data_IF_467830145360
#
_entry.id   IF_467830145360
#
_cell.length_a   1.000
_cell.length_b   1.000
_cell.length_c   1.000
_cell.angle_alpha   90.00
_cell.angle_beta   90.00
_cell.angle_gamma   90.00
#
_symmetry.space_group_name_H-M   'P 1'
#
loop_
_entity.id
_entity.type
_entity.pdbx_description
1 polymer ?
2 non-polymer ?
#
# COMPACT_ATOMS: atom_id res chain seq x y z
N UNK A 3 14.18 -9.61 16.47
CA UNK A 3 13.14 -9.14 15.50
C UNK A 3 13.23 -7.64 15.29
N UNK A 4 14.02 -7.22 14.32
CA UNK A 4 14.19 -5.81 14.01
C UNK A 4 13.34 -5.40 12.81
N UNK A 5 12.01 -5.55 12.96
CA UNK A 5 11.08 -5.20 11.89
C UNK A 5 9.71 -4.85 12.46
N UNK A 6 8.94 -4.09 11.70
CA UNK A 6 7.61 -3.68 12.13
C UNK A 6 6.61 -4.82 11.96
N UNK A 7 5.75 -5.05 12.98
CA UNK A 7 4.74 -6.12 12.95
C UNK A 7 3.65 -5.89 11.92
N UNK A 8 3.12 -4.67 11.89
CA UNK A 8 2.05 -4.31 10.95
C UNK A 8 2.35 -4.82 9.54
N UNK A 9 3.51 -4.45 9.02
CA UNK A 9 3.92 -4.87 7.68
C UNK A 9 4.33 -6.34 7.67
N UNK A 10 5.00 -6.77 8.73
CA UNK A 10 5.46 -8.15 8.84
C UNK A 10 4.29 -9.13 8.73
N UNK A 11 3.08 -8.66 9.01
CA UNK A 11 1.89 -9.49 8.94
C UNK A 11 1.39 -9.64 7.51
N UNK A 12 1.38 -8.53 6.77
CA UNK A 12 0.92 -8.54 5.39
C UNK A 12 1.93 -9.23 4.48
N UNK A 13 1.46 -9.69 3.32
CA UNK A 13 2.33 -10.36 2.38
C UNK A 13 2.78 -9.45 1.26
N UNK A 14 2.70 -9.95 0.02
CA UNK A 14 3.10 -9.17 -1.14
C UNK A 14 2.15 -9.40 -2.31
N UNK A 15 2.04 -8.41 -3.19
CA UNK A 15 1.16 -8.50 -4.35
C UNK A 15 1.96 -8.78 -5.61
N UNK A 16 1.34 -9.49 -6.55
CA UNK A 16 2.00 -9.82 -7.81
C UNK A 16 2.01 -8.62 -8.75
N UNK A 17 2.91 -8.65 -9.73
CA UNK A 17 3.02 -7.56 -10.69
C UNK A 17 1.73 -7.39 -11.48
N UNK A 18 1.03 -8.51 -11.70
CA UNK A 18 -0.23 -8.48 -12.44
C UNK A 18 -1.26 -7.59 -11.76
N UNK A 19 -1.37 -7.74 -10.44
CA UNK A 19 -2.31 -6.94 -9.67
C UNK A 19 -1.85 -5.49 -9.54
N UNK A 20 -0.55 -5.31 -9.33
CA UNK A 20 0.02 -3.97 -9.20
C UNK A 20 -0.04 -3.21 -10.52
N UNK A 21 0.07 -3.94 -11.63
CA UNK A 21 0.02 -3.31 -12.95
C UNK A 21 -1.24 -2.46 -13.12
N UNK A 22 -2.36 -2.99 -12.67
CA UNK A 22 -3.63 -2.28 -12.78
C UNK A 22 -3.65 -1.06 -11.87
N UNK A 23 -3.16 -1.23 -10.65
CA UNK A 23 -3.11 -0.14 -9.69
C UNK A 23 -2.10 0.91 -10.15
N UNK A 24 -1.05 0.45 -10.82
CA UNK A 24 -0.01 1.33 -11.34
C UNK A 24 -0.51 2.15 -12.54
N UNK A 25 -1.65 1.76 -13.09
CA UNK A 25 -2.20 2.46 -14.25
C UNK A 25 -2.53 3.91 -13.91
N UNK A 26 -2.65 4.21 -12.61
CA UNK A 26 -2.94 5.57 -12.18
C UNK A 26 -4.43 5.84 -12.06
N UNK A 27 -5.14 4.95 -11.37
CA UNK A 27 -6.57 5.11 -11.17
C UNK A 27 -6.98 4.61 -9.79
N UNK A 28 -7.87 5.36 -9.14
CA UNK A 28 -8.37 4.99 -7.81
C UNK A 28 -9.56 4.04 -7.92
N UNK A 29 -9.55 3.01 -7.09
CA UNK A 29 -10.64 2.03 -7.09
C UNK A 29 -11.89 2.59 -6.42
N UNK A 30 -11.72 3.66 -5.63
CA UNK A 30 -12.85 4.28 -4.94
C UNK A 30 -13.39 5.48 -5.72
N UNK A 31 -12.50 6.38 -6.11
CA UNK A 31 -12.89 7.58 -6.86
C UNK A 31 -12.15 7.64 -8.19
N UNK A 32 -12.24 8.80 -8.85
CA UNK A 32 -11.58 9.00 -10.13
C UNK A 32 -10.71 10.25 -10.10
N UNK A 33 -9.52 10.12 -9.51
CA UNK A 33 -8.59 11.24 -9.41
C UNK A 33 -7.50 11.15 -10.48
N UNK A 34 -7.21 9.93 -10.92
CA UNK A 34 -6.19 9.70 -11.94
C UNK A 34 -4.81 10.09 -11.41
N UNK A 35 -3.83 9.21 -11.61
CA UNK A 35 -2.48 9.48 -11.16
C UNK A 35 -1.87 10.70 -11.82
N UNK A 36 -0.57 10.95 -11.63
CA UNK A 36 0.29 10.10 -10.80
C UNK A 36 0.01 10.24 -9.31
N UNK A 37 0.89 9.71 -8.48
CA UNK A 37 0.73 9.78 -7.04
C UNK A 37 -0.48 8.97 -6.59
N UNK A 38 -0.32 7.64 -6.56
CA UNK A 38 -1.40 6.76 -6.15
C UNK A 38 -0.89 5.69 -5.18
N UNK A 39 -1.76 5.27 -4.26
CA UNK A 39 -1.40 4.27 -3.27
C UNK A 39 -2.23 3.01 -3.44
N UNK A 40 -1.70 1.89 -2.95
CA UNK A 40 -2.39 0.61 -3.05
C UNK A 40 -2.19 -0.21 -1.78
N UNK A 41 -3.25 -0.88 -1.33
CA UNK A 41 -3.19 -1.70 -0.12
C UNK A 41 -2.12 -2.78 -0.27
N UNK A 42 -1.24 -2.86 0.74
CA UNK A 42 -0.16 -3.83 0.73
C UNK A 42 -0.64 -5.19 1.22
N UNK A 43 -1.77 -5.22 1.91
CA UNK A 43 -2.32 -6.47 2.43
C UNK A 43 -2.45 -7.51 1.32
N UNK A 44 -1.65 -8.57 1.41
CA UNK A 44 -1.67 -9.64 0.41
C UNK A 44 -3.09 -10.15 0.19
N UNK A 45 -3.88 -10.14 1.24
CA UNK A 45 -5.26 -10.61 1.16
C UNK A 45 -6.18 -9.55 0.56
N UNK A 46 -5.75 -8.29 0.63
CA UNK A 46 -6.54 -7.18 0.09
C UNK A 46 -5.96 -6.69 -1.23
N UNK A 47 -6.83 -6.18 -2.09
CA UNK A 47 -6.40 -5.67 -3.39
C UNK A 47 -7.20 -4.42 -3.76
N UNK A 48 -7.02 -3.36 -2.97
CA UNK A 48 -7.72 -2.10 -3.21
C UNK A 48 -6.75 -0.99 -3.60
N UNK A 49 -7.23 -0.06 -4.42
CA UNK A 49 -6.42 1.06 -4.86
C UNK A 49 -6.97 2.38 -4.32
N UNK A 50 -6.15 3.07 -3.53
CA UNK A 50 -6.59 4.33 -2.95
C UNK A 50 -5.55 5.43 -3.10
N UNK A 51 -5.99 6.67 -2.97
CA UNK A 51 -5.09 7.82 -3.08
C UNK A 51 -4.78 8.39 -1.69
N UNK A 52 -3.57 8.90 -1.54
CA UNK A 52 -3.15 9.46 -0.26
C UNK A 52 -3.78 10.80 0.04
N UNK A 53 -3.31 11.44 1.11
CA UNK A 53 -3.84 12.74 1.52
C UNK A 53 -3.72 13.77 0.39
N UNK A 54 -2.83 13.51 -0.55
CA UNK A 54 -2.63 14.42 -1.67
C UNK A 54 -3.91 14.55 -2.51
N UNK A 55 -4.83 13.60 -2.35
CA UNK A 55 -6.08 13.63 -3.10
C UNK A 55 -7.28 13.56 -2.15
N UNK A 56 -7.51 12.39 -1.56
CA UNK A 56 -8.63 12.21 -0.65
C UNK A 56 -8.26 11.31 0.54
N UNK A 57 -6.97 11.07 0.72
CA UNK A 57 -6.50 10.23 1.82
C UNK A 57 -7.29 8.92 1.90
N UNK A 58 -7.75 8.45 0.75
CA UNK A 58 -8.52 7.21 0.68
C UNK A 58 -7.74 6.06 1.31
N UNK A 59 -6.42 6.08 1.14
CA UNK A 59 -5.56 5.05 1.70
C UNK A 59 -5.69 5.03 3.22
N UNK A 60 -5.83 6.20 3.80
CA UNK A 60 -5.97 6.32 5.25
C UNK A 60 -7.32 5.80 5.71
N UNK A 61 -8.38 6.26 5.04
CA UNK A 61 -9.73 5.83 5.38
C UNK A 61 -9.84 4.32 5.25
N UNK A 62 -9.41 3.80 4.10
CA UNK A 62 -9.46 2.35 3.87
C UNK A 62 -8.63 1.62 4.92
N UNK A 63 -7.52 2.23 5.31
CA UNK A 63 -6.64 1.64 6.31
C UNK A 63 -7.39 1.43 7.62
N UNK A 64 -8.16 2.42 8.04
CA UNK A 64 -8.92 2.31 9.27
C UNK A 64 -10.06 1.31 9.13
N UNK A 65 -10.83 1.45 8.06
CA UNK A 65 -11.97 0.57 7.80
C UNK A 65 -11.58 -0.91 7.91
N UNK A 66 -10.49 -1.30 7.26
CA UNK A 66 -10.04 -2.68 7.29
C UNK A 66 -8.82 -2.87 8.19
N UNK A 67 -8.52 -1.85 9.00
CA UNK A 67 -7.38 -1.92 9.90
C UNK A 67 -6.07 -2.22 9.15
N UNK A 68 -6.07 -1.91 7.85
CA UNK A 68 -4.89 -2.12 7.02
C UNK A 68 -3.99 -0.89 7.09
N UNK A 69 -2.98 -0.93 7.95
CA UNK A 69 -2.06 0.19 8.12
C UNK A 69 -0.87 0.08 7.18
N UNK A 70 -1.01 -0.68 6.10
CA UNK A 70 0.07 -0.84 5.13
C UNK A 70 -0.36 -0.38 3.74
N UNK A 71 0.32 0.64 3.24
CA UNK A 71 0.01 1.19 1.92
C UNK A 71 1.28 1.51 1.15
N UNK A 72 1.32 1.08 -0.11
CA UNK A 72 2.49 1.33 -0.95
C UNK A 72 2.12 2.14 -2.19
N UNK A 73 2.82 3.26 -2.38
CA UNK A 73 2.57 4.12 -3.52
C UNK A 73 3.20 3.56 -4.79
N UNK A 74 2.37 3.36 -5.82
CA UNK A 74 2.85 2.81 -7.09
C UNK A 74 3.69 3.84 -7.86
N UNK A 75 3.70 5.08 -7.38
CA UNK A 75 4.46 6.13 -8.04
C UNK A 75 5.96 6.01 -7.77
N UNK A 76 6.31 5.67 -6.53
CA UNK A 76 7.70 5.52 -6.14
C UNK A 76 8.01 4.11 -5.66
N UNK A 77 6.97 3.28 -5.57
CA UNK A 77 7.14 1.89 -5.11
C UNK A 77 7.65 1.85 -3.68
N UNK A 78 7.13 2.74 -2.84
CA UNK A 78 7.53 2.80 -1.44
C UNK A 78 6.37 2.42 -0.52
N UNK A 79 6.69 1.72 0.56
CA UNK A 79 5.67 1.28 1.52
C UNK A 79 5.57 2.26 2.69
N UNK A 80 4.36 2.36 3.25
CA UNK A 80 4.12 3.26 4.38
C UNK A 80 3.35 2.55 5.48
N UNK A 81 3.73 2.83 6.72
CA UNK A 81 3.08 2.24 7.89
C UNK A 81 2.35 3.29 8.71
N UNK A 82 1.02 3.21 8.72
CA UNK A 82 0.19 4.17 9.46
C UNK A 82 0.35 3.97 10.98
N UNK A 83 0.37 2.71 11.41
CA UNK A 83 0.50 2.40 12.83
C UNK A 83 1.81 2.95 13.38
N UNK A 84 2.91 2.63 12.72
CA UNK A 84 4.21 3.10 13.14
C UNK A 84 4.34 4.60 12.92
N UNK A 85 3.63 5.10 11.91
CA UNK A 85 3.64 6.52 11.58
C UNK A 85 4.93 6.89 10.84
N UNK A 86 5.28 6.08 9.84
CA UNK A 86 6.49 6.32 9.06
C UNK A 86 6.53 5.41 7.84
N UNK A 87 7.58 5.57 7.04
CA UNK A 87 7.75 4.76 5.83
C UNK A 87 8.54 3.49 6.13
N UNK A 88 8.08 2.37 5.59
CA UNK A 88 8.75 1.09 5.81
C UNK A 88 9.14 0.45 4.47
N UNK A 89 9.91 -0.62 4.54
CA UNK A 89 10.35 -1.33 3.34
C UNK A 89 9.93 -2.80 3.38
N UNK A 90 9.56 -3.34 2.24
CA UNK A 90 9.14 -4.73 2.15
C UNK A 90 10.22 -5.57 1.47
N UNK A 91 10.76 -6.53 2.20
CA UNK A 91 11.80 -7.40 1.68
C UNK A 91 11.25 -8.28 0.55
N UNK A 92 12.13 -8.70 -0.35
CA UNK A 92 11.74 -9.54 -1.47
C UNK A 92 11.85 -11.02 -1.11
N UNK A 93 12.80 -11.33 -0.24
CA UNK A 93 13.02 -12.72 0.19
C UNK A 93 13.28 -12.79 1.69
N UNK A 94 12.61 -13.72 2.35
CA UNK A 94 12.78 -13.89 3.80
C UNK A 94 13.67 -15.08 4.11
N UNK A 95 13.11 -16.29 4.01
CA UNK A 95 13.87 -17.49 4.28
C UNK A 95 13.59 -18.05 5.66
N UNK A 96 12.32 -18.29 5.95
CA UNK A 96 11.91 -18.83 7.25
C UNK A 96 11.43 -20.27 7.10
N UNK A 97 10.83 -20.58 5.95
CA UNK A 97 10.32 -21.92 5.70
C UNK A 97 10.63 -22.35 4.27
#
# INVERSE_FOLDING_TARGET
GSRNHCPHLDSVGEITKEDLIQKSLGTCQDCKVQGPNLWACLENRCSYVGCGESQVDHSTIHSQETKHYLTVNLTTLRVWCYACSKEVFLDRKLGTQ
#
